data_IF_557574492319
#
_entry.id   IF_557574492319
#
_cell.length_a   1.000
_cell.length_b   1.000
_cell.length_c   1.000
_cell.angle_alpha   90.00
_cell.angle_beta   90.00
_cell.angle_gamma   90.00
#
_symmetry.space_group_name_H-M   'P 1'
#
loop_
_entity.id
_entity.type
_entity.pdbx_description
1 polymer ?
#
# COMPACT_ATOMS: atom_id res chain seq x y z
N UNK A 1 39.39 -17.16 -37.38
CA UNK A 1 40.04 -16.32 -36.12
C UNK A 1 38.81 -15.34 -36.56
N UNK A 2 37.97 -14.81 -37.45
CA UNK A 2 37.15 -13.68 -36.70
C UNK A 2 35.82 -14.09 -35.97
N UNK A 3 35.52 -15.43 -35.65
CA UNK A 3 34.73 -15.44 -35.08
C UNK A 3 34.66 -15.77 -33.86
N UNK A 4 35.94 -15.83 -33.40
CA UNK A 4 36.51 -15.81 -32.16
C UNK A 4 36.52 -14.49 -31.27
N UNK A 5 36.42 -14.01 -32.38
CA UNK A 5 36.59 -12.37 -31.78
C UNK A 5 35.40 -11.69 -31.42
N UNK A 6 34.49 -12.07 -32.07
CA UNK A 6 32.97 -12.00 -31.90
C UNK A 6 32.81 -12.48 -30.19
N UNK A 7 33.06 -13.54 -30.26
CA UNK A 7 32.69 -14.18 -28.92
C UNK A 7 33.33 -13.63 -27.74
N UNK A 8 34.22 -13.56 -27.99
CA UNK A 8 35.21 -12.50 -26.68
C UNK A 8 34.68 -10.99 -26.54
N UNK A 9 34.38 -10.38 -27.34
CA UNK A 9 33.56 -8.88 -27.70
C UNK A 9 32.11 -9.39 -26.98
N UNK A 10 31.73 -10.17 -26.96
CA UNK A 10 30.30 -10.54 -26.36
C UNK A 10 30.48 -10.96 -24.88
N UNK A 11 31.81 -12.27 -24.76
CA UNK A 11 31.95 -12.02 -23.06
C UNK A 11 32.81 -11.01 -22.26
N UNK A 12 33.22 -9.87 -23.18
CA UNK A 12 33.30 -9.11 -22.08
C UNK A 12 31.90 -8.19 -22.25
N UNK A 13 31.17 -7.98 -22.77
CA UNK A 13 30.02 -7.19 -23.05
C UNK A 13 29.16 -8.41 -21.66
N UNK A 14 29.18 -9.11 -21.33
CA UNK A 14 28.27 -9.91 -20.64
C UNK A 14 28.57 -9.42 -19.43
N UNK A 15 30.49 -9.39 -19.56
CA UNK A 15 30.99 -9.28 -17.42
C UNK A 15 30.99 -8.35 -17.35
N UNK A 16 31.09 -6.67 -18.38
CA UNK A 16 30.88 -6.13 -17.81
C UNK A 16 29.28 -5.53 -17.30
N UNK A 17 28.62 -6.10 -18.34
CA UNK A 17 27.06 -5.36 -17.50
C UNK A 17 26.86 -6.10 -16.29
N UNK A 18 27.24 -7.80 -16.28
CA UNK A 18 26.78 -8.22 -15.22
C UNK A 18 27.80 -7.62 -13.37
N UNK A 19 28.99 -7.07 -13.65
CA UNK A 19 29.74 -6.45 -13.02
C UNK A 19 29.29 -5.18 -12.61
N UNK A 20 28.19 -4.04 -13.85
CA UNK A 20 27.54 -3.04 -13.46
C UNK A 20 26.62 -3.30 -12.95
N UNK A 21 25.75 -4.34 -13.14
CA UNK A 21 24.58 -4.73 -12.17
C UNK A 21 24.99 -5.06 -10.77
N UNK A 22 25.86 -5.85 -10.47
CA UNK A 22 26.09 -6.19 -9.25
C UNK A 22 26.48 -4.67 -8.24
N UNK A 23 26.96 -3.83 -9.08
CA UNK A 23 27.58 -2.67 -8.31
C UNK A 23 26.35 -1.63 -8.10
N UNK A 24 25.79 -1.39 -9.36
CA UNK A 24 24.16 -0.95 -9.54
C UNK A 24 23.26 -1.83 -8.44
N UNK A 25 23.19 -2.38 -7.40
CA UNK A 25 22.37 -3.36 -6.70
C UNK A 25 21.52 -2.35 -5.27
N UNK A 26 20.96 -1.45 -5.48
CA UNK A 26 20.50 -1.00 -4.44
C UNK A 26 20.47 -1.92 -3.23
N UNK A 27 21.61 -1.27 -1.94
CA UNK A 27 21.97 -1.74 -0.93
C UNK A 27 21.30 -1.29 0.36
N UNK A 28 21.28 -0.12 0.39
CA UNK A 28 20.24 0.97 1.55
C UNK A 28 18.63 0.96 1.56
N UNK A 29 18.49 0.80 2.76
CA UNK A 29 17.13 0.87 2.21
C UNK A 29 16.72 2.41 3.01
N UNK A 30 15.30 2.92 2.19
CA UNK A 30 15.52 4.04 2.43
C UNK A 30 14.49 4.43 4.04
N UNK A 31 14.16 3.30 4.10
CA UNK A 31 13.65 3.05 6.02
C UNK A 31 14.43 3.12 7.02
N UNK A 32 15.60 2.65 7.11
CA UNK A 32 16.71 2.72 7.82
C UNK A 32 17.28 3.95 7.74
N UNK A 33 17.29 4.99 7.25
CA UNK A 33 17.69 6.26 7.02
C UNK A 33 16.16 7.63 7.78
N UNK A 34 15.51 6.86 8.02
CA UNK A 34 13.48 7.93 8.79
C UNK A 34 13.71 7.24 10.15
N UNK A 35 12.64 7.61 10.58
CA UNK A 35 11.80 7.21 11.92
C UNK A 35 11.03 6.17 11.64
N UNK A 36 11.31 4.94 12.72
CA UNK A 36 10.91 3.79 12.14
C UNK A 36 9.63 4.01 12.39
N UNK A 37 8.51 3.32 10.95
CA UNK A 37 7.06 3.21 11.11
C UNK A 37 6.78 2.37 12.31
N UNK A 38 5.58 3.02 13.74
CA UNK A 38 4.91 2.35 14.47
C UNK A 38 3.52 2.82 14.11
N UNK A 39 2.70 1.37 13.63
CA UNK A 39 1.42 1.34 12.43
C UNK A 39 0.68 1.76 14.00
N UNK A 40 0.35 1.39 15.18
CA UNK A 40 -0.12 1.35 16.92
C UNK A 40 -0.32 2.74 16.87
N UNK A 41 0.59 2.95 17.03
CA UNK A 41 1.24 4.46 17.42
C UNK A 41 0.46 5.47 16.70
N UNK A 42 0.92 5.56 15.55
CA UNK A 42 0.69 6.44 13.91
C UNK A 42 -0.76 6.39 14.11
N UNK A 43 -1.73 5.79 13.84
CA UNK A 43 -2.80 5.35 13.71
C UNK A 43 -3.94 6.07 15.16
N UNK A 44 -4.56 6.19 14.86
CA UNK A 44 -5.17 7.23 16.20
C UNK A 44 -6.55 5.93 16.34
N UNK A 45 -6.72 5.93 17.83
CA UNK A 45 -7.83 4.97 18.02
C UNK A 45 -9.38 5.46 18.26
N UNK A 46 -9.16 7.01 18.06
CA UNK A 46 -10.13 7.70 17.97
C UNK A 46 -9.76 9.33 17.14
N UNK A 47 -10.76 9.67 16.56
CA UNK A 47 -10.59 11.11 15.36
C UNK A 47 -11.82 11.49 14.68
N UNK A 48 -12.56 12.58 14.97
CA UNK A 48 -13.58 13.32 13.96
C UNK A 48 -14.34 12.54 15.19
N UNK A 49 -15.47 11.94 14.34
CA UNK A 49 -16.77 11.60 14.66
C UNK A 49 -15.91 9.84 14.40
N UNK A 50 -15.41 9.26 14.14
CA UNK A 50 -14.73 7.57 14.34
C UNK A 50 -14.08 7.65 15.70
N UNK A 51 -15.08 6.01 16.31
CA UNK A 51 -13.98 5.73 17.47
C UNK A 51 -13.48 4.03 17.15
N UNK A 52 -12.46 3.77 17.68
CA UNK A 52 -12.56 2.48 17.00
C UNK A 52 -13.07 1.28 18.05
N UNK A 53 -13.75 0.18 17.43
CA UNK A 53 -14.28 -1.09 17.99
C UNK A 53 -13.09 -1.82 18.27
N UNK A 54 -13.22 -2.19 19.49
CA UNK A 54 -12.28 -3.02 20.22
C UNK A 54 -12.72 -4.64 20.34
N UNK A 55 -14.02 -4.47 20.40
CA UNK A 55 -15.07 -5.86 20.88
C UNK A 55 -15.98 -6.41 19.38
N UNK A 56 -14.91 -6.42 18.18
CA UNK A 56 -15.02 -7.07 17.45
C UNK A 56 -14.50 -8.73 17.34
N UNK A 57 -14.75 -9.84 17.18
CA UNK A 57 -13.81 -10.71 17.54
C UNK A 57 -13.06 -10.53 16.87
N UNK A 58 -11.72 -10.85 16.44
CA UNK A 58 -10.52 -10.71 15.96
C UNK A 58 -10.76 -12.01 14.84
N UNK A 59 -10.92 -11.89 13.67
CA UNK A 59 -10.59 -12.76 12.54
C UNK A 59 -9.65 -13.51 13.03
N UNK A 60 -9.59 -14.84 12.99
CA UNK A 60 -8.67 -16.02 13.26
C UNK A 60 -8.18 -16.15 11.62
N UNK A 61 -7.67 -15.63 11.61
CA UNK A 61 -6.15 -15.76 9.84
C UNK A 61 -5.82 -16.91 10.25
N UNK A 62 -5.80 -17.84 9.39
CA UNK A 62 -5.01 -19.45 9.40
C UNK A 62 -3.37 -18.75 9.49
N UNK A 63 -2.88 -19.65 10.51
CA UNK A 63 -1.66 -19.55 10.40
C UNK A 63 -0.35 -19.45 9.63
N UNK A 64 -0.68 -20.17 8.27
CA UNK A 64 -0.16 -20.47 6.98
C UNK A 64 -0.35 -19.26 6.29
N UNK A 65 -1.45 -18.37 6.58
CA UNK A 65 -1.68 -16.65 5.63
C UNK A 65 -0.98 -16.25 6.51
N UNK A 66 -1.17 -16.34 7.91
CA UNK A 66 -0.49 -15.45 9.14
C UNK A 66 1.43 -15.25 8.43
N UNK A 67 2.01 -16.61 8.55
CA UNK A 67 3.51 -16.77 8.32
C UNK A 67 3.79 -16.36 6.72
N UNK A 68 2.78 -16.35 6.32
CA UNK A 68 2.70 -15.25 4.77
C UNK A 68 3.38 -14.21 4.56
N UNK A 69 1.74 -13.33 5.52
CA UNK A 69 1.62 -12.33 5.67
C UNK A 69 3.50 -11.73 6.23
N UNK A 70 3.63 -12.20 7.07
CA UNK A 70 4.60 -11.42 8.04
C UNK A 70 5.86 -11.73 7.48
N UNK A 71 6.41 -12.73 6.61
CA UNK A 71 6.85 -12.85 5.74
C UNK A 71 7.26 -11.84 4.35
N UNK A 72 6.61 -11.28 4.17
CA UNK A 72 6.11 -10.02 3.11
C UNK A 72 6.07 -8.21 3.98
N UNK A 73 5.24 -8.42 5.30
CA UNK A 73 5.13 -6.91 5.59
C UNK A 73 5.58 -6.79 6.96
N UNK A 74 6.75 -5.96 7.40
CA UNK A 74 7.07 -5.75 8.65
C UNK A 74 6.43 -5.28 9.43
N UNK A 75 4.91 -4.55 8.96
CA UNK A 75 3.68 -4.50 10.45
C UNK A 75 2.32 -4.68 9.19
N UNK A 76 1.63 -5.12 10.48
CA UNK A 76 -0.35 -4.91 9.14
C UNK A 76 -0.91 -4.28 10.72
N UNK A 77 -1.69 -3.50 10.27
CA UNK A 77 -2.87 -2.98 11.31
C UNK A 77 -4.07 -3.47 10.73
N UNK A 78 -4.94 -3.58 11.71
CA UNK A 78 -6.71 -3.79 11.08
C UNK A 78 -6.89 -3.46 11.86
N UNK A 79 -7.91 -2.71 12.39
CA UNK A 79 -9.11 -1.72 12.61
C UNK A 79 -10.35 -1.25 12.41
N UNK A 80 -11.68 -2.06 13.14
CA UNK A 80 -13.16 -1.37 12.45
C UNK A 80 -12.97 -0.33 13.14
N UNK A 81 -13.30 0.73 13.20
CA UNK A 81 -14.04 2.21 13.31
C UNK A 81 -15.74 1.82 13.19
N UNK A 82 -16.16 3.06 14.05
CA UNK A 82 -17.84 3.38 14.15
C UNK A 82 -17.67 4.62 14.06
N UNK A 83 -18.50 5.03 13.00
CA UNK A 83 -19.14 6.75 13.08
C UNK A 83 -20.12 6.96 14.23
N UNK A 84 -20.35 8.41 14.46
CA UNK A 84 -21.38 8.48 15.48
C UNK A 84 -22.68 8.28 15.07
N UNK A 85 -23.35 8.43 13.86
CA UNK A 85 -24.20 7.75 13.16
C UNK A 85 -24.51 5.87 13.34
N UNK A 86 -23.49 5.47 13.89
CA UNK A 86 -23.72 4.06 13.80
C UNK A 86 -22.67 3.47 12.17
N UNK A 87 -22.48 4.13 11.73
CA UNK A 87 -21.54 3.12 10.24
C UNK A 87 -20.50 2.75 10.90
N UNK A 88 -20.26 1.45 10.05
CA UNK A 88 -18.91 0.78 10.24
C UNK A 88 -17.88 1.06 8.84
N UNK A 89 -16.49 1.13 9.47
CA UNK A 89 -15.26 0.81 8.26
C UNK A 89 -14.22 0.20 9.28
N UNK A 90 -14.04 -0.63 8.15
CA UNK A 90 -12.91 -1.40 8.10
C UNK A 90 -11.32 -1.17 7.57
N UNK A 91 -10.29 -0.49 8.67
CA UNK A 91 -8.78 -0.43 7.80
C UNK A 91 -8.35 -0.99 8.11
N UNK A 92 -7.17 -1.64 7.18
CA UNK A 92 -6.39 -2.49 6.82
C UNK A 92 -5.12 -1.88 6.19
N UNK A 93 -3.69 -1.59 7.19
CA UNK A 93 -2.69 -0.80 6.49
C UNK A 93 -1.65 -1.96 6.40
N UNK A 94 -0.71 -2.01 5.39
CA UNK A 94 0.08 -3.35 5.45
C UNK A 94 1.27 -2.69 5.17
N UNK A 95 2.17 -2.52 5.68
CA UNK A 95 3.97 -1.87 5.60
C UNK A 95 4.90 -3.17 5.79
N UNK A 96 5.78 -2.56 4.79
CA UNK A 96 6.79 -3.35 4.22
C UNK A 96 8.33 -2.45 4.14
N UNK A 97 9.33 -2.49 4.98
CA UNK A 97 10.68 -1.55 5.40
C UNK A 97 11.36 -1.49 4.02
N UNK A 98 11.06 -2.28 2.85
CA UNK A 98 12.42 -2.62 1.92
C UNK A 98 11.33 -3.43 0.73
N UNK A 99 10.86 -2.67 -0.25
CA UNK A 99 10.58 -2.90 -1.86
C UNK A 99 11.23 -3.81 -2.25
N UNK A 100 11.84 -4.79 -2.10
CA UNK A 100 12.79 -5.92 -3.01
C UNK A 100 11.62 -6.81 -3.95
N UNK A 101 11.76 -7.46 -4.70
CA UNK A 101 11.33 -8.16 -5.80
C UNK A 101 10.49 -9.20 -4.72
N UNK A 102 10.56 -9.35 -3.75
CA UNK A 102 9.61 -10.25 -2.85
C UNK A 102 8.50 -9.32 -2.53
N UNK A 103 8.45 -8.43 -2.46
CA UNK A 103 8.12 -7.17 -1.55
C UNK A 103 6.59 -6.76 -2.59
N UNK A 104 5.73 -7.81 -3.66
CA UNK A 104 5.23 -7.01 -4.06
C UNK A 104 3.78 -7.16 -3.23
N UNK A 105 3.49 -5.52 -3.32
CA UNK A 105 2.16 -5.57 -2.38
C UNK A 105 1.15 -6.18 -2.88
N UNK A 106 0.49 -7.21 -2.85
CA UNK A 106 -1.13 -7.67 -3.03
C UNK A 106 -1.95 -7.33 -3.26
N UNK A 107 -2.43 -6.79 -3.91
CA UNK A 107 -3.39 -5.47 -4.57
C UNK A 107 -4.65 -6.48 -4.15
N UNK A 108 -5.48 -5.58 -3.28
CA UNK A 108 -6.94 -6.40 -3.09
C UNK A 108 -7.80 -7.01 -4.23
N UNK A 109 -7.80 -6.06 -5.37
CA UNK A 109 -8.04 -6.98 -7.02
C UNK A 109 -7.03 -8.93 -6.89
N UNK A 110 -6.12 -8.92 -6.46
CA UNK A 110 -6.02 -10.20 -6.76
C UNK A 110 -6.60 -10.84 -5.54
N UNK A 111 -6.28 -10.41 -4.47
CA UNK A 111 -6.69 -11.33 -3.12
C UNK A 111 -8.08 -11.69 -2.44
N UNK A 112 -9.20 -10.70 -3.17
CA UNK A 112 -10.61 -10.73 -3.16
C UNK A 112 -11.03 -11.43 -3.79
N UNK A 113 -10.78 -12.00 -4.79
CA UNK A 113 -11.07 -13.41 -6.09
C UNK A 113 -10.39 -14.51 -5.51
N UNK A 114 -9.45 -14.36 -4.68
CA UNK A 114 -8.70 -15.52 -4.14
C UNK A 114 -9.40 -16.17 -3.36
N UNK A 115 -10.25 -15.37 -2.44
CA UNK A 115 -10.93 -15.60 -1.29
C UNK A 115 -12.09 -16.21 -1.40
N UNK A 116 -12.69 -15.92 -2.60
CA UNK A 116 -13.35 -16.41 -3.02
C UNK A 116 -14.65 -15.11 -3.46
N UNK A 117 -14.45 -13.74 -3.13
CA UNK A 117 -15.22 -12.58 -3.86
C UNK A 117 -15.24 -12.51 -4.85
N UNK A 118 -16.75 -11.93 -5.64
CA UNK A 118 -16.94 -11.54 -6.93
C UNK A 118 -16.48 -10.26 -6.79
N UNK A 119 -15.51 -10.16 -7.97
CA UNK A 119 -15.00 -8.53 -8.18
C UNK A 119 -15.87 -8.10 -9.51
N UNK A 120 -16.63 -6.91 -8.91
CA UNK A 120 -18.05 -6.58 -10.23
C UNK A 120 -17.18 -5.74 -10.97
N UNK A 121 -16.89 -4.59 -10.36
CA UNK A 121 -16.37 -3.49 -10.96
C UNK A 121 -14.80 -2.78 -10.42
N UNK A 122 -13.56 -2.77 -10.58
CA UNK A 122 -12.66 -1.62 -10.58
C UNK A 122 -12.41 -0.55 -11.49
N UNK A 123 -12.25 0.69 -10.42
CA UNK A 123 -12.10 1.83 -10.93
C UNK A 123 -10.79 2.79 -10.69
N UNK A 124 -9.96 3.40 -11.31
CA UNK A 124 -8.81 4.24 -10.44
C UNK A 124 -10.04 5.93 -10.44
N UNK A 125 -10.13 6.27 -9.07
CA UNK A 125 -10.84 7.71 -8.81
C UNK A 125 -9.64 8.27 -7.95
N UNK A 126 -10.01 10.02 -8.08
CA UNK A 126 -9.44 11.30 -7.10
C UNK A 126 -9.89 10.43 -5.69
N UNK A 127 -9.05 10.81 -5.18
CA UNK A 127 -9.26 10.90 -3.27
C UNK A 127 -8.62 12.05 -2.77
N UNK A 128 -9.81 12.96 -2.09
CA UNK A 128 -9.16 13.92 -1.47
C UNK A 128 -8.64 13.73 0.30
N UNK A 129 -7.58 13.75 0.19
CA UNK A 129 -7.29 14.04 2.02
C UNK A 129 -6.70 15.09 2.14
N UNK A 130 -6.61 15.95 3.42
CA UNK A 130 -6.29 16.95 3.94
C UNK A 130 -6.92 18.32 2.69
N UNK A 131 -5.44 18.65 1.50
CA UNK A 131 -5.57 19.51 1.04
C UNK A 131 -4.96 19.00 -0.45
N UNK A 132 -4.40 17.66 -0.57
CA UNK A 132 -4.28 17.11 -1.74
C UNK A 132 -4.99 16.10 -2.50
N UNK A 133 -4.68 15.97 -3.79
CA UNK A 133 -6.07 14.79 -4.04
C UNK A 133 -4.88 13.67 -4.75
N UNK A 134 -5.38 12.13 -4.29
CA UNK A 134 -4.62 11.50 -4.22
C UNK A 134 -4.81 10.51 -6.11
N UNK A 135 -4.61 9.73 -6.33
CA UNK A 135 -5.43 8.40 -6.95
C UNK A 135 -5.47 7.15 -6.15
N UNK A 136 -7.02 7.11 -5.93
CA UNK A 136 -7.21 5.42 -5.25
C UNK A 136 -7.87 4.44 -6.32
N UNK A 137 -7.67 3.31 -5.43
CA UNK A 137 -8.90 2.46 -6.72
C UNK A 137 -10.36 2.18 -5.87
N UNK A 138 -11.29 2.09 -6.45
CA UNK A 138 -12.53 1.79 -5.85
C UNK A 138 -12.89 -0.10 -6.79
N UNK A 139 -13.11 -0.26 -5.56
CA UNK A 139 -13.80 -2.02 -6.23
C UNK A 139 -15.04 -2.20 -5.61
N UNK A 140 -16.15 -3.05 -6.18
CA UNK A 140 -17.36 -3.56 -5.43
C UNK A 140 -16.74 -4.86 -5.76
N UNK A 141 -17.47 -5.49 -4.22
CA UNK A 141 -17.11 -6.91 -4.60
C UNK A 141 -18.37 -7.40 -3.75
N UNK A 142 -18.35 -8.39 -3.68
CA UNK A 142 -19.53 -9.30 -3.24
C UNK A 142 -18.83 -10.72 -2.60
N UNK A 143 -19.25 -11.39 -1.89
CA UNK A 143 -19.34 -12.87 -1.16
C UNK A 143 -20.33 -13.35 -0.14
N UNK A 144 -21.53 -13.88 -1.28
CA UNK A 144 -22.91 -14.09 -1.25
C UNK A 144 -23.65 -13.05 -0.96
N UNK A 145 -23.97 -13.07 0.44
CA UNK A 145 -24.78 -11.41 0.85
C UNK A 145 -23.81 -10.44 1.64
N UNK A 146 -22.98 -10.92 1.51
CA UNK A 146 -22.01 -9.71 1.82
C UNK A 146 -21.65 -9.22 0.59
N UNK A 147 -21.62 -7.81 0.66
CA UNK A 147 -21.63 -6.72 -0.14
C UNK A 147 -20.48 -5.83 1.00
N UNK A 148 -19.11 -5.97 -0.26
CA UNK A 148 -18.04 -5.37 0.47
C UNK A 148 -17.30 -4.00 -0.70
N UNK A 149 -17.96 -2.57 -0.58
CA UNK A 149 -16.96 -1.60 -1.48
C UNK A 149 -15.76 -2.02 -0.92
N UNK A 150 -14.74 -1.54 -1.34
CA UNK A 150 -13.34 -1.25 -0.89
C UNK A 150 -12.68 0.10 -1.63
N UNK A 151 -12.48 0.99 -1.24
CA UNK A 151 -11.38 2.18 -1.44
C UNK A 151 -10.19 1.93 -1.08
N UNK A 152 -9.06 1.26 -1.67
CA UNK A 152 -7.66 1.55 -1.55
C UNK A 152 -6.35 2.19 -2.60
N UNK A 153 -5.33 2.51 -1.71
CA UNK A 153 -3.67 3.29 -2.62
C UNK A 153 -2.78 2.74 -1.96
N UNK A 154 -1.82 2.79 -2.62
CA UNK A 154 -0.73 2.24 -2.57
C UNK A 154 0.64 3.55 -2.51
N UNK A 155 1.44 3.64 -1.17
CA UNK A 155 2.28 4.64 -1.28
C UNK A 155 3.66 3.79 -1.63
N UNK A 156 4.70 4.66 -2.31
CA UNK A 156 5.98 3.60 -2.40
C UNK A 156 6.95 4.81 -2.27
N UNK A 157 8.10 4.74 -1.41
CA UNK A 157 8.32 5.92 -0.51
C UNK A 157 7.53 7.11 -0.04
N UNK A 158 7.65 8.03 -0.90
CA UNK A 158 6.48 9.21 -0.86
C UNK A 158 5.70 9.47 -2.05
N UNK A 159 5.47 8.55 -3.08
CA UNK A 159 4.60 8.37 -4.22
C UNK A 159 3.37 7.10 -4.40
N UNK A 160 2.32 8.22 -4.70
CA UNK A 160 1.07 7.48 -4.99
C UNK A 160 1.11 6.63 -6.03
N UNK A 161 1.37 5.15 -5.95
CA UNK A 161 1.22 4.72 -7.34
C UNK A 161 -0.12 3.78 -8.14
N UNK A 162 -0.47 4.56 -8.89
CA UNK A 162 -1.56 4.36 -9.47
C UNK A 162 -1.84 3.06 -10.23
N UNK A 163 -0.76 2.45 -10.66
CA UNK A 163 -0.72 1.00 -11.23
C UNK A 163 0.90 0.56 -11.32
N UNK A 164 0.75 -0.71 -12.21
CA UNK A 164 1.94 -1.32 -12.05
C UNK A 164 3.38 -0.69 -12.79
N UNK A 165 3.05 -0.25 -13.71
CA UNK A 165 3.69 0.99 -14.64
C UNK A 165 4.49 2.02 -13.77
N UNK A 166 3.62 3.10 -13.49
CA UNK A 166 4.28 4.17 -12.45
C UNK A 166 4.73 3.23 -11.71
N UNK A 167 4.68 2.03 -10.74
CA UNK A 167 4.91 1.34 -9.75
C UNK A 167 6.61 1.22 -10.03
N UNK A 168 6.72 0.52 -11.43
CA UNK A 168 7.42 0.18 -11.62
C UNK A 168 8.97 1.34 -11.57
N UNK A 169 8.34 1.89 -12.55
CA UNK A 169 9.09 3.23 -12.42
C UNK A 169 9.84 4.46 -11.69
N UNK A 170 8.65 3.90 -10.65
CA UNK A 170 9.02 4.54 -9.28
C UNK A 170 10.40 3.86 -8.43
N UNK A 171 10.53 2.81 -8.37
CA UNK A 171 11.19 1.98 -8.21
C UNK A 171 12.72 1.46 -8.75
N UNK A 172 12.66 1.95 -10.24
CA UNK A 172 13.32 2.11 -11.01
C UNK A 172 14.33 3.57 -10.62
N UNK A 173 13.58 4.50 -10.20
CA UNK A 173 14.67 5.57 -9.96
C UNK A 173 14.79 5.63 -8.88
N UNK A 174 14.82 5.12 -7.54
CA UNK A 174 14.78 4.83 -6.35
C UNK A 174 16.13 3.87 -6.79
N UNK A 175 15.96 2.69 -7.63
CA UNK A 175 16.82 1.72 -7.74
C UNK A 175 18.09 2.81 -8.30
N UNK A 176 18.19 3.37 -9.12
CA UNK A 176 19.25 4.22 -9.93
C UNK A 176 20.45 4.84 -8.49
N UNK A 177 19.22 5.56 -7.71
CA UNK A 177 19.99 6.17 -6.37
C UNK A 177 20.26 5.06 -5.54
N UNK A 178 20.19 4.27 -5.58
CA UNK A 178 20.90 2.69 -4.63
C UNK A 178 20.08 2.79 -3.66
N UNK A 179 18.69 3.43 -3.53
CA UNK A 179 17.82 3.13 -2.32
C UNK A 179 16.75 2.21 -2.83
N UNK A 180 16.64 1.38 -1.45
CA UNK A 180 15.58 0.31 -1.56
C UNK A 180 13.99 1.54 -1.04
N UNK A 181 13.02 1.93 -1.86
CA UNK A 181 12.09 2.69 -1.06
C UNK A 181 11.27 1.08 -0.23
N UNK A 182 10.47 2.38 1.16
CA UNK A 182 9.36 1.44 1.40
C UNK A 182 8.01 1.84 1.09
N UNK A 183 7.14 0.56 1.42
CA UNK A 183 5.93 0.50 0.59
C UNK A 183 4.71 0.59 1.75
N UNK A 184 3.86 1.15 1.76
CA UNK A 184 2.55 0.99 2.14
C UNK A 184 1.01 0.38 1.31
N UNK A 185 0.35 -0.24 1.69
CA UNK A 185 -0.60 -0.46 1.28
C UNK A 185 -2.26 -0.03 2.40
N UNK A 186 -2.94 1.09 1.80
CA UNK A 186 -4.32 1.30 2.58
C UNK A 186 -5.14 0.96 2.32
N UNK A 187 -5.86 -0.10 2.88
CA UNK A 187 -7.30 -0.42 2.40
C UNK A 187 -8.68 0.61 3.16
N UNK A 188 -9.35 0.68 3.15
CA UNK A 188 -10.17 1.28 3.71
C UNK A 188 -12.11 0.43 2.77
N UNK A 189 -12.36 -0.38 3.84
CA UNK A 189 -13.99 -1.41 3.54
C UNK A 189 -14.84 -1.38 4.31
N UNK A 190 -16.05 -1.43 3.65
CA UNK A 190 -17.28 -1.48 4.36
C UNK A 190 -18.41 -2.11 4.01
N UNK A 191 -19.58 -3.03 4.75
CA UNK A 191 -20.55 -3.82 4.43
C UNK A 191 -21.52 -3.12 3.77
N UNK A 192 -21.97 -2.41 3.08
CA UNK A 192 -23.21 -2.06 2.18
C UNK A 192 -23.04 -2.74 0.69
N UNK A 193 -24.45 -2.85 0.34
CA UNK A 193 -25.22 -2.95 -0.47
C UNK A 193 -24.99 -1.85 -1.38
N UNK A 194 -24.96 -0.20 -0.77
CA UNK A 194 -25.17 0.68 -1.73
C UNK A 194 -23.95 1.26 -1.71
N UNK A 195 -23.55 0.80 -2.69
CA UNK A 195 -21.67 0.86 -3.08
C UNK A 195 -21.65 2.81 -3.14
N UNK A 196 -22.25 3.48 -3.68
CA UNK A 196 -22.05 5.01 -3.78
C UNK A 196 -21.99 5.30 -2.26
N UNK A 197 -22.81 5.00 -1.26
CA UNK A 197 -22.66 5.48 0.07
C UNK A 197 -21.28 5.06 0.63
N UNK A 198 -21.60 3.83 0.55
CA UNK A 198 -20.05 3.21 1.03
C UNK A 198 -18.79 3.79 0.63
N UNK A 199 -18.76 4.24 -0.61
CA UNK A 199 -17.45 4.83 -1.00
C UNK A 199 -17.46 6.32 -0.80
N UNK A 200 -18.38 7.14 -0.38
CA UNK A 200 -18.82 8.36 0.44
C UNK A 200 -17.85 8.24 2.16
N UNK A 201 -18.50 7.75 2.74
CA UNK A 201 -18.32 7.24 4.12
C UNK A 201 -16.69 6.82 3.90
N UNK A 202 -16.34 5.84 3.38
CA UNK A 202 -14.65 5.44 2.88
C UNK A 202 -14.36 6.54 2.75
N UNK A 203 -14.39 7.76 1.93
CA UNK A 203 -13.57 8.81 1.53
C UNK A 203 -13.82 9.84 2.76
N UNK A 204 -15.06 10.37 3.41
CA UNK A 204 -15.06 11.06 4.63
C UNK A 204 -13.67 10.15 5.73
N UNK A 205 -14.17 9.06 6.46
CA UNK A 205 -13.08 8.18 6.81
C UNK A 205 -11.83 8.85 6.54
N UNK A 206 -10.94 8.11 5.44
CA UNK A 206 -9.78 8.15 4.95
C UNK A 206 -9.65 10.16 5.11
N UNK A 207 -9.85 10.84 4.63
CA UNK A 207 -9.90 12.20 4.68
C UNK A 207 -9.55 12.39 6.09
N UNK A 208 -10.91 12.36 7.13
CA UNK A 208 -10.51 12.65 8.73
C UNK A 208 -9.67 11.61 9.11
N UNK A 209 -8.91 10.12 8.91
CA UNK A 209 -8.06 9.88 9.53
C UNK A 209 -6.75 10.64 9.21
N UNK A 210 -6.49 10.69 7.68
CA UNK A 210 -5.00 11.56 7.28
C UNK A 210 -4.76 12.67 7.89
N UNK A 211 -5.95 13.54 8.50
CA UNK A 211 -5.98 14.85 9.36
C UNK A 211 -5.50 14.86 10.80
N UNK A 212 -6.14 13.53 11.50
CA UNK A 212 -5.63 13.24 12.88
C UNK A 212 -4.21 12.79 12.85
N UNK A 213 -3.59 12.14 11.52
CA UNK A 213 -2.28 11.23 11.99
C UNK A 213 -1.37 12.70 11.89
N UNK A 214 -0.67 12.84 12.70
CA UNK A 214 0.94 13.34 12.95
C UNK A 214 0.94 14.32 11.47
N UNK A 215 1.23 15.69 11.16
CA UNK A 215 2.01 15.89 10.14
C UNK A 215 3.41 15.50 9.55
N UNK A 216 4.47 14.68 10.39
CA UNK A 216 5.51 14.60 10.18
C UNK A 216 5.84 13.60 9.28
N UNK A 217 4.74 12.30 9.56
CA UNK A 217 4.37 11.04 9.54
C UNK A 217 3.77 10.62 8.28
N UNK A 218 2.41 11.95 7.65
CA UNK A 218 1.59 11.52 7.39
C UNK A 218 1.54 11.63 5.61
N UNK A 219 2.80 12.21 5.29
CA UNK A 219 3.46 11.93 3.62
C UNK A 219 3.65 10.61 3.13
N UNK A 220 4.09 9.51 4.89
CA UNK A 220 4.55 7.92 4.61
C UNK A 220 3.02 7.25 3.87
N UNK A 221 2.12 7.99 4.81
CA UNK A 221 0.47 7.56 4.47
C UNK A 221 -0.58 7.53 3.44
N UNK A 222 0.02 9.03 2.72
CA UNK A 222 -0.95 9.60 1.66
C UNK A 222 0.40 9.71 0.59
N UNK A 223 1.60 9.69 0.67
CA UNK A 223 2.07 10.88 -0.42
C UNK A 223 2.13 12.23 -0.39
N UNK A 224 1.98 12.48 0.57
CA UNK A 224 1.57 14.09 0.50
C UNK A 224 2.57 14.55 1.05
N UNK A 225 3.40 15.51 -0.14
CA UNK A 225 4.33 16.22 0.09
C UNK A 225 3.56 17.39 1.45
N UNK A 226 4.19 17.08 2.59
CA UNK A 226 4.72 18.15 3.67
C UNK A 226 5.39 19.51 2.86
N UNK A 227 4.91 20.55 2.44
CA UNK A 227 5.10 22.02 2.46
C UNK A 227 7.04 21.64 2.99
N UNK A 228 8.12 21.83 2.60
CA UNK A 228 9.02 21.81 2.75
C UNK A 228 8.93 23.73 2.44
N UNK A 229 9.54 23.95 3.58
CA UNK A 229 9.93 25.17 3.70
C UNK A 229 11.29 25.70 2.70
#
# INVERSE_FOLDING_TARGET
>A
MKQSWKHLVLMALMLTSAAMAAVMRPTGSLADDRAPIDLEAMVPTQFGEWREQTSVPVQIVDPEMQQTIDAIYTQVLTRTYMHASGYRVMLSIAYGKAQTDNLQLHLPEVCYPAQGFKLERIEKVPLTLGSDTITARRMQTHLGQRFEPVTYWTVVGDHITAGGLDKKLTELRYGLRGRIPDGMLVRVSSIDRDTAKAHGMQALFANALVGAIDPAVRSRFAGLHGVQP
#
